data_IF_769187894301
#
_entry.id   IF_769187894301
#
_cell.length_a   1.000
_cell.length_b   1.000
_cell.length_c   1.000
_cell.angle_alpha   90.00
_cell.angle_beta   90.00
_cell.angle_gamma   90.00
#
_symmetry.space_group_name_H-M   'P 1'
#
loop_
_entity.id
_entity.type
_entity.pdbx_description
1 polymer ?
#
# COMPACT_ATOMS: atom_id res chain seq x y z
N UNK A 1 6.86 -53.33 2.08
CA UNK A 1 7.42 -52.00 2.08
C UNK A 1 7.18 -50.71 3.37
N UNK A 2 8.25 -50.72 3.46
CA UNK A 2 8.08 -49.34 5.02
C UNK A 2 6.89 -48.14 4.47
N UNK A 3 5.90 -47.97 4.90
CA UNK A 3 4.73 -47.25 4.23
C UNK A 3 5.50 -45.59 5.35
N UNK A 4 6.29 -44.93 4.91
CA UNK A 4 6.63 -43.44 5.27
C UNK A 4 5.54 -42.68 4.37
N UNK A 5 4.37 -43.31 5.43
CA UNK A 5 3.05 -42.40 5.42
C UNK A 5 2.89 -41.12 5.91
N UNK A 6 1.67 -40.49 6.16
CA UNK A 6 1.11 -39.73 7.19
C UNK A 6 2.79 -39.47 8.82
N UNK A 7 2.76 -40.72 9.11
CA UNK A 7 3.86 -40.41 10.18
C UNK A 7 5.14 -40.29 9.79
N UNK A 8 5.79 -40.41 8.90
CA UNK A 8 6.98 -39.40 8.42
C UNK A 8 6.93 -38.00 7.77
N UNK A 9 5.58 -37.51 7.59
CA UNK A 9 5.51 -36.20 7.43
C UNK A 9 5.61 -35.29 9.01
N UNK A 10 4.74 -36.18 9.88
CA UNK A 10 4.67 -35.35 11.31
C UNK A 10 6.29 -35.27 11.82
N UNK A 11 6.92 -36.64 11.58
CA UNK A 11 8.31 -36.49 12.02
C UNK A 11 8.99 -34.90 11.54
N UNK A 12 9.12 -34.86 10.25
CA UNK A 12 9.51 -33.86 9.67
C UNK A 12 9.02 -32.42 10.16
N UNK A 13 7.76 -32.52 10.14
CA UNK A 13 6.75 -31.20 10.77
C UNK A 13 7.44 -30.77 12.02
N UNK A 14 7.10 -31.93 12.75
CA UNK A 14 7.82 -31.70 14.03
C UNK A 14 9.50 -30.72 14.14
N UNK A 15 10.33 -31.45 13.27
CA UNK A 15 11.80 -31.01 13.17
C UNK A 15 11.42 -29.75 12.46
N UNK A 16 10.62 -28.72 11.69
CA UNK A 16 10.63 -27.89 10.91
C UNK A 16 10.35 -27.18 12.06
N UNK A 17 8.78 -27.51 12.87
CA UNK A 17 8.87 -26.71 13.96
C UNK A 17 9.67 -26.32 15.38
N UNK A 18 10.40 -27.55 15.39
CA UNK A 18 11.17 -27.05 16.51
C UNK A 18 12.85 -25.91 15.62
N UNK A 19 12.76 -26.12 14.46
CA UNK A 19 14.02 -24.93 13.76
C UNK A 19 13.52 -23.65 13.90
N UNK A 20 12.09 -23.62 13.30
CA UNK A 20 11.07 -22.56 12.47
C UNK A 20 10.28 -22.08 13.94
N UNK A 21 10.13 -22.63 14.70
CA UNK A 21 9.01 -22.62 15.81
C UNK A 21 7.65 -22.59 15.43
N UNK A 22 6.29 -23.08 16.12
CA UNK A 22 5.06 -22.85 15.76
C UNK A 22 4.33 -21.87 15.48
N UNK A 23 4.95 -20.60 15.21
CA UNK A 23 4.44 -19.10 15.33
C UNK A 23 4.65 -19.10 13.82
N UNK A 24 5.74 -19.43 13.54
CA UNK A 24 6.41 -18.44 12.06
C UNK A 24 5.73 -19.87 10.62
N UNK A 25 5.59 -21.18 11.19
CA UNK A 25 4.98 -21.59 10.13
C UNK A 25 3.60 -21.32 9.52
N UNK A 26 2.74 -20.86 10.26
CA UNK A 26 1.60 -20.05 9.94
C UNK A 26 1.97 -18.60 9.61
N UNK A 27 2.71 -17.57 10.20
CA UNK A 27 2.71 -16.40 9.35
C UNK A 27 3.53 -16.69 7.61
N UNK A 28 4.52 -17.44 7.71
CA UNK A 28 5.02 -17.81 6.27
C UNK A 28 3.84 -18.16 5.70
N UNK A 29 2.84 -18.91 5.67
CA UNK A 29 1.85 -19.68 5.32
C UNK A 29 1.00 -18.36 4.66
N UNK A 30 0.33 -17.75 5.34
CA UNK A 30 -0.73 -16.99 5.50
C UNK A 30 0.50 -15.65 4.45
N UNK A 31 1.70 -15.38 4.59
CA UNK A 31 2.21 -14.54 3.34
C UNK A 31 2.00 -15.04 2.29
N UNK A 32 2.81 -16.40 2.21
CA UNK A 32 3.09 -16.73 0.93
C UNK A 32 1.66 -17.61 0.08
N UNK A 33 0.43 -17.26 1.25
CA UNK A 33 -1.09 -17.70 0.41
C UNK A 33 -1.51 -16.95 0.19
N UNK A 34 -1.20 -15.39 0.49
CA UNK A 34 -2.07 -14.17 0.20
C UNK A 34 -0.94 -13.81 -1.22
N UNK A 35 0.04 -14.13 -1.16
CA UNK A 35 0.78 -13.99 -2.81
C UNK A 35 0.26 -14.70 -4.03
N UNK A 36 0.23 -16.60 -3.83
CA UNK A 36 -0.55 -17.12 -3.96
C UNK A 36 -2.10 -17.47 -5.06
N UNK A 37 -2.57 -16.51 -3.63
CA UNK A 37 -4.30 -16.00 -4.30
C UNK A 37 -4.32 -14.77 -4.89
N UNK A 38 -3.35 -14.14 -4.89
CA UNK A 38 -3.33 -12.61 -5.92
C UNK A 38 -2.92 -13.40 -7.41
N UNK A 39 -1.32 -14.12 -7.18
CA UNK A 39 -1.11 -15.09 -8.76
C UNK A 39 -2.48 -15.66 -9.40
N UNK A 40 -3.06 -16.48 -8.37
CA UNK A 40 -4.11 -16.91 -9.36
C UNK A 40 -5.17 -16.28 -9.75
N UNK A 41 -5.12 -15.38 -9.30
CA UNK A 41 -6.79 -14.31 -9.66
C UNK A 41 -6.22 -13.71 -10.92
N UNK A 42 -4.91 -13.30 -10.69
CA UNK A 42 -4.12 -12.77 -12.13
C UNK A 42 -4.05 -13.66 -13.15
N UNK A 43 -3.81 -14.74 -13.08
CA UNK A 43 -3.51 -16.64 -14.11
C UNK A 43 -4.89 -16.22 -14.36
N UNK A 44 -5.77 -16.33 -13.76
CA UNK A 44 -7.48 -16.51 -14.45
C UNK A 44 -7.78 -15.46 -15.39
N UNK A 45 -7.37 -14.36 -15.01
CA UNK A 45 -7.77 -13.10 -15.76
C UNK A 45 -6.88 -13.24 -17.45
N UNK A 46 -5.88 -14.13 -17.50
CA UNK A 46 -5.04 -14.14 -18.48
C UNK A 46 -5.62 -15.42 -18.95
N UNK A 47 -5.93 -16.79 -18.51
CA UNK A 47 -6.35 -17.24 -18.75
C UNK A 47 -8.16 -17.49 -19.45
N UNK A 48 -8.97 -16.60 -19.30
CA UNK A 48 -10.00 -16.35 -19.51
C UNK A 48 -10.49 -16.01 -20.97
N UNK A 49 -9.16 -16.04 -22.12
CA UNK A 49 -9.99 -16.00 -23.16
C UNK A 49 -9.88 -17.38 -24.07
N UNK A 50 -10.17 -18.41 -23.35
CA UNK A 50 -10.52 -19.56 -23.69
C UNK A 50 -11.53 -20.65 -23.20
N UNK A 51 -12.01 -20.23 -21.78
CA UNK A 51 -13.00 -21.10 -21.08
C UNK A 51 -14.24 -20.21 -20.01
N UNK A 52 -15.43 -20.13 -21.00
CA UNK A 52 -16.23 -19.61 -19.60
C UNK A 52 -16.73 -20.55 -18.99
N UNK A 53 -17.28 -20.28 -17.54
CA UNK A 53 -18.04 -20.78 -16.67
C UNK A 53 -17.22 -21.83 -15.64
N UNK A 54 -16.43 -21.02 -14.74
CA UNK A 54 -16.47 -22.00 -12.99
C UNK A 54 -16.37 -21.19 -12.06
N UNK A 55 -17.90 -20.88 -11.42
CA UNK A 55 -18.06 -20.35 -10.14
C UNK A 55 -17.54 -19.47 -9.44
N UNK A 56 -18.37 -18.67 -8.83
CA UNK A 56 -18.49 -17.75 -8.20
C UNK A 56 -18.96 -18.35 -7.07
N UNK A 57 -17.61 -18.17 -5.45
CA UNK A 57 -17.65 -17.91 -4.18
C UNK A 57 -17.19 -17.27 -4.06
N UNK A 58 -16.57 -16.59 -3.55
CA UNK A 58 -15.82 -15.78 -2.58
C UNK A 58 -16.16 -13.98 -2.06
N UNK A 59 -17.19 -13.90 -1.64
CA UNK A 59 -17.48 -12.72 -1.09
C UNK A 59 -18.32 -13.27 -0.05
N UNK A 60 -17.54 -13.42 1.37
CA UNK A 60 -18.13 -13.32 2.93
C UNK A 60 -16.87 -12.65 3.66
N UNK A 61 -16.81 -11.38 3.26
CA UNK A 61 -17.02 -10.21 4.28
C UNK A 61 -17.50 -10.25 5.65
N UNK A 62 -17.82 -11.26 6.45
CA UNK A 62 -18.37 -11.21 7.62
C UNK A 62 -17.69 -10.29 8.82
N UNK A 63 -18.40 -9.22 8.84
CA UNK A 63 -17.74 -8.13 10.02
C UNK A 63 -18.46 -8.60 11.18
N UNK A 64 -17.69 -9.65 12.04
CA UNK A 64 -18.11 -9.95 13.12
C UNK A 64 -17.13 -10.72 14.27
N UNK A 65 -16.36 -10.50 14.67
CA UNK A 65 -16.40 -10.76 16.27
C UNK A 65 -14.74 -10.17 17.01
N UNK A 66 -15.39 -9.29 17.79
CA UNK A 66 -13.80 -9.06 18.66
C UNK A 66 -14.16 -9.74 19.67
N UNK A 67 -12.79 -10.45 19.97
CA UNK A 67 -12.66 -10.74 21.57
C UNK A 67 -10.79 -10.66 21.34
N UNK A 68 -10.18 -10.17 22.08
CA UNK A 68 -8.74 -10.27 22.63
C UNK A 68 -7.69 -10.07 21.41
N UNK A 69 -7.33 -9.07 21.55
CA UNK A 69 -6.06 -8.22 22.06
C UNK A 69 -6.56 -6.57 21.45
N UNK A 70 -6.68 -6.01 22.50
CA UNK A 70 -6.88 -4.62 22.81
C UNK A 70 -5.54 -4.26 23.39
N UNK A 71 -4.86 -3.30 23.26
CA UNK A 71 -3.26 -2.81 23.64
C UNK A 71 -2.25 -2.77 22.33
N UNK A 72 -1.86 -1.96 22.00
CA UNK A 72 -0.81 -1.62 21.17
C UNK A 72 -1.20 -1.46 19.68
N UNK A 73 -2.12 -1.06 19.05
CA UNK A 73 -1.73 0.20 18.22
C UNK A 73 -2.61 1.19 18.03
N UNK A 74 -2.15 2.21 18.75
CA UNK A 74 -2.96 3.29 18.80
C UNK A 74 -2.18 4.64 17.99
N UNK A 75 -3.13 5.10 16.87
CA UNK A 75 -2.55 6.51 16.80
C UNK A 75 -1.95 6.98 16.05
N UNK A 76 -0.83 6.05 15.15
CA UNK A 76 0.20 6.58 14.50
C UNK A 76 -0.10 7.02 12.95
N UNK A 77 -1.24 6.80 12.48
CA UNK A 77 -1.34 6.45 11.17
C UNK A 77 -2.41 7.27 10.11
N UNK A 78 -2.91 8.40 11.41
CA UNK A 78 -4.08 9.46 11.12
C UNK A 78 -3.27 11.15 11.31
N UNK A 79 -2.09 11.00 11.82
CA UNK A 79 -1.23 12.31 11.94
C UNK A 79 -0.40 12.09 10.65
N UNK A 80 -0.13 11.32 10.08
CA UNK A 80 0.83 11.64 9.10
C UNK A 80 0.55 11.89 7.74
N UNK A 81 -1.30 11.71 7.36
CA UNK A 81 -1.70 12.07 5.73
C UNK A 81 -2.27 13.64 6.43
N UNK A 82 -2.46 13.99 7.51
CA UNK A 82 -3.11 16.21 7.34
C UNK A 82 -1.45 16.49 7.42
N UNK A 83 -0.91 16.00 7.85
CA UNK A 83 1.01 16.39 7.71
C UNK A 83 1.42 16.92 6.23
N UNK A 84 1.13 15.80 5.76
CA UNK A 84 1.35 15.86 3.90
C UNK A 84 0.65 16.78 3.29
N UNK A 85 -1.05 16.59 3.82
CA UNK A 85 -1.83 17.51 3.08
C UNK A 85 -1.17 19.08 3.48
N UNK A 86 -0.79 20.00 4.63
CA UNK A 86 -0.33 20.82 5.18
C UNK A 86 0.92 20.77 4.28
N UNK A 87 1.89 20.83 4.05
CA UNK A 87 3.13 20.18 3.59
C UNK A 87 2.57 20.82 1.46
N UNK A 88 1.81 20.10 1.00
CA UNK A 88 1.87 20.06 -0.37
C UNK A 88 0.90 21.37 -0.61
N UNK A 89 0.30 21.73 0.09
CA UNK A 89 -0.76 23.34 -0.07
C UNK A 89 0.29 24.35 0.33
N UNK A 90 1.14 24.58 1.39
CA UNK A 90 2.05 25.17 1.41
C UNK A 90 3.24 25.69 0.39
N UNK A 91 3.68 24.81 -0.23
CA UNK A 91 3.92 24.78 -1.30
C UNK A 91 3.64 25.54 -2.35
N UNK A 92 2.61 25.05 -2.86
CA UNK A 92 1.75 25.83 -3.74
C UNK A 92 1.63 27.13 -3.84
N UNK A 93 1.31 27.83 -2.55
CA UNK A 93 1.11 29.12 -2.45
C UNK A 93 2.36 30.17 -2.60
N UNK A 94 3.49 29.52 -2.23
CA UNK A 94 4.65 30.42 -2.18
C UNK A 94 5.21 30.46 -3.55
N UNK A 95 5.11 29.17 -4.74
CA UNK A 95 5.16 29.72 -5.88
C UNK A 95 4.37 30.56 -6.91
N UNK A 96 3.27 31.12 -6.24
CA UNK A 96 1.90 32.51 -6.92
C UNK A 96 2.73 33.41 -6.62
N UNK A 97 3.09 33.54 -5.28
CA UNK A 97 3.68 34.69 -4.93
C UNK A 97 4.59 35.38 -5.60
N UNK A 98 5.23 34.08 -5.59
CA UNK A 98 7.01 34.97 -6.00
C UNK A 98 7.01 34.52 -7.79
N UNK A 99 5.83 34.68 -8.64
CA UNK A 99 5.43 34.63 -9.90
C UNK A 99 4.68 35.74 -9.80
N UNK A 100 3.84 36.36 -9.22
CA UNK A 100 3.22 37.42 -9.18
C UNK A 100 3.91 38.64 -8.74
N UNK A 101 5.06 38.81 -7.65
CA UNK A 101 6.07 39.73 -7.22
C UNK A 101 6.96 40.00 -8.85
N UNK A 102 7.38 38.87 -9.19
CA UNK A 102 8.31 38.98 -10.39
C UNK A 102 7.61 39.93 -11.69
N UNK A 103 6.53 39.52 -11.51
CA UNK A 103 5.48 39.70 -13.12
C UNK A 103 5.19 41.58 -12.81
N UNK A 104 4.92 42.26 -10.90
CA UNK A 104 4.68 43.24 -11.10
C UNK A 104 6.26 44.32 -10.92
N UNK A 105 6.96 43.66 -10.50
CA UNK A 105 8.31 44.06 -10.76
C UNK A 105 9.20 44.52 -12.08
N UNK A 106 8.55 43.50 -12.48
CA UNK A 106 8.88 43.84 -14.41
C UNK A 106 7.92 44.73 -15.21
N UNK A 107 6.87 44.77 -14.91
CA UNK A 107 6.44 45.77 -15.47
C UNK A 107 6.64 47.42 -15.01
N UNK A 108 6.82 47.23 -13.51
CA UNK A 108 6.91 48.51 -13.04
C UNK A 108 8.92 48.91 -13.73
N UNK A 109 9.72 48.08 -14.18
CA UNK A 109 10.90 48.15 -14.69
C UNK A 109 11.25 48.85 -15.72
N UNK A 110 9.62 48.02 -16.82
CA UNK A 110 9.00 48.65 -18.12
C UNK A 110 8.66 49.92 -18.19
N UNK A 111 7.86 50.01 -17.01
CA UNK A 111 6.87 51.79 -17.29
C UNK A 111 8.64 52.50 -16.61
N UNK A 112 9.02 52.52 -15.69
CA UNK A 112 10.05 53.17 -15.49
C UNK A 112 11.38 53.53 -16.64
N UNK A 113 11.85 52.37 -17.70
CA UNK A 113 12.43 52.63 -19.14
C UNK A 113 11.48 53.87 -19.77
N UNK A 114 9.98 53.37 -20.32
CA UNK A 114 9.75 53.91 -21.08
C UNK A 114 9.47 55.28 -20.81
N UNK A 115 9.03 55.57 -19.02
CA UNK A 115 9.11 57.39 -19.12
C UNK A 115 10.66 57.91 -19.37
N UNK A 116 11.86 56.93 -19.08
CA UNK A 116 12.88 57.37 -19.33
C UNK A 116 13.48 57.96 -21.27
N UNK A 117 13.19 57.02 -22.01
CA UNK A 117 12.96 57.37 -23.02
C UNK A 117 11.86 58.43 -23.49
N UNK A 118 10.52 58.89 -22.83
CA UNK A 118 10.07 60.01 -22.93
C UNK A 118 10.34 61.38 -22.13
N UNK A 119 11.51 61.77 -21.85
CA UNK A 119 12.21 62.86 -20.62
C UNK A 119 12.92 63.26 -21.89
#
# INVERSE_FOLDING_TARGET
MSTIGVPGLILILVLALVLFGPKKLPELGRAVGHTLKEFKNATRGLTRDDDEDDDAKAQQQLPQQQAAKTTVVTEKDAFDREKMEQEIRERLERERIEKEIREKLEQERLQAENAQQKA
#
